data_IF_014374196531
#
_entry.id   IF_014374196531
#
_cell.length_a   1.000
_cell.length_b   1.000
_cell.length_c   1.000
_cell.angle_alpha   90.00
_cell.angle_beta   90.00
_cell.angle_gamma   90.00
#
_symmetry.space_group_name_H-M   'P 1'
#
loop_
_entity.id
_entity.type
_entity.pdbx_description
1 polymer ?
#
# COMPACT_ATOMS: atom_id res chain seq x y z
N UNK A 1 -29.42 -5.75 -3.97
CA UNK A 1 -28.62 -4.24 -4.14
C UNK A 1 -29.83 -3.36 -4.35
N UNK A 2 -29.64 -2.16 -3.80
CA UNK A 2 -30.47 -1.05 -4.16
C UNK A 2 -29.64 -0.28 -5.09
N UNK A 3 -30.40 -0.45 -6.51
CA UNK A 3 -29.75 0.83 -7.67
C UNK A 3 -29.85 2.10 -7.10
N UNK A 4 -30.30 2.50 -6.48
CA UNK A 4 -30.49 3.92 -6.46
C UNK A 4 -29.23 4.45 -5.40
N UNK A 5 -28.41 3.41 -4.44
CA UNK A 5 -27.77 3.47 -3.56
C UNK A 5 -26.06 3.20 -4.66
N UNK A 6 -26.59 2.68 -5.57
CA UNK A 6 -24.72 2.59 -6.16
C UNK A 6 -25.28 3.59 -7.58
N UNK A 7 -26.12 4.33 -7.83
CA UNK A 7 -25.68 5.36 -8.92
C UNK A 7 -25.26 6.61 -8.07
N UNK A 8 -25.91 6.32 -6.62
CA UNK A 8 -25.35 7.66 -5.69
C UNK A 8 -23.94 7.77 -5.81
N UNK A 9 -23.04 6.35 -5.58
CA UNK A 9 -22.04 5.84 -4.96
C UNK A 9 -21.01 6.15 -6.67
N UNK A 10 -21.34 6.32 -7.65
CA UNK A 10 -20.79 6.13 -8.89
C UNK A 10 -20.69 7.61 -9.24
N UNK A 11 -22.18 8.50 -8.80
CA UNK A 11 -22.13 10.00 -8.98
C UNK A 11 -21.17 10.66 -7.74
N UNK A 12 -20.92 10.37 -6.90
CA UNK A 12 -19.92 10.54 -5.86
C UNK A 12 -18.84 10.54 -5.91
N UNK A 13 -18.17 9.15 -6.91
CA UNK A 13 -16.61 9.01 -7.10
C UNK A 13 -16.48 9.87 -8.44
N UNK A 14 -17.33 9.81 -9.58
CA UNK A 14 -16.88 10.46 -10.94
C UNK A 14 -16.68 11.99 -10.07
N UNK A 15 -17.53 12.65 -9.24
CA UNK A 15 -17.67 13.98 -9.10
C UNK A 15 -16.40 14.33 -8.28
N UNK A 16 -15.99 13.87 -7.37
CA UNK A 16 -15.07 13.82 -6.39
C UNK A 16 -13.70 13.57 -7.54
N UNK A 17 -13.45 12.63 -7.91
CA UNK A 17 -12.73 12.42 -8.85
C UNK A 17 -12.23 13.74 -10.39
N UNK A 18 -13.08 13.88 -10.72
CA UNK A 18 -13.47 15.08 -11.57
C UNK A 18 -13.01 16.06 -11.10
N UNK A 19 -13.46 16.42 -9.89
CA UNK A 19 -12.85 17.63 -9.10
C UNK A 19 -11.39 17.87 -8.88
N UNK A 20 -11.06 16.79 -8.47
CA UNK A 20 -9.63 16.42 -8.30
C UNK A 20 -8.61 16.95 -9.44
N UNK A 21 -9.03 16.25 -10.46
CA UNK A 21 -8.30 16.61 -12.01
C UNK A 21 -8.72 17.99 -12.13
N UNK A 22 -9.87 18.85 -11.95
CA UNK A 22 -9.75 19.97 -12.24
C UNK A 22 -8.77 21.03 -11.20
N UNK A 23 -9.03 20.38 -9.83
CA UNK A 23 -8.19 21.09 -9.02
C UNK A 23 -6.67 21.29 -9.39
N UNK A 24 -6.11 20.13 -9.94
CA UNK A 24 -4.85 19.83 -10.19
C UNK A 24 -4.35 20.66 -11.34
N UNK A 25 -5.35 20.43 -12.46
CA UNK A 25 -5.01 21.55 -13.63
C UNK A 25 -4.85 22.71 -13.35
N UNK A 26 -6.07 23.37 -12.25
CA UNK A 26 -6.11 24.91 -12.19
C UNK A 26 -4.81 25.33 -11.16
N UNK A 27 -3.42 24.25 -10.82
CA UNK A 27 -3.02 24.64 -9.68
C UNK A 27 -1.37 24.50 -10.41
N UNK A 28 -1.75 23.80 -11.59
CA UNK A 28 -0.56 23.66 -12.91
C UNK A 28 -0.86 25.23 -13.84
N UNK A 29 -1.90 25.17 -14.08
CA UNK A 29 -2.09 26.57 -14.99
C UNK A 29 -2.03 27.99 -14.91
N UNK A 30 -1.77 27.98 -12.79
CA UNK A 30 -1.95 29.09 -12.29
C UNK A 30 -0.43 29.32 -12.11
N UNK A 31 0.75 28.14 -12.76
CA UNK A 31 1.95 28.51 -11.71
C UNK A 31 2.27 27.98 -10.32
N UNK A 32 1.15 27.80 -9.90
CA UNK A 32 1.32 27.79 -8.59
C UNK A 32 1.76 26.00 -8.13
N UNK A 33 2.96 25.70 -7.98
CA UNK A 33 3.41 24.60 -7.52
C UNK A 33 2.93 24.34 -5.72
N UNK A 34 1.95 24.94 -5.17
CA UNK A 34 1.37 24.61 -4.45
C UNK A 34 0.16 22.98 -4.69
N UNK A 35 0.43 21.79 -4.00
CA UNK A 35 -0.43 21.24 -4.02
C UNK A 35 -1.66 21.04 -3.36
N UNK A 36 -2.78 20.93 -3.88
CA UNK A 36 -3.99 20.82 -3.17
C UNK A 36 -4.15 20.84 -1.24
N UNK A 37 -4.97 21.25 -0.78
CA UNK A 37 -5.39 20.67 0.63
C UNK A 37 -5.40 19.46 0.59
N UNK A 38 -4.90 18.33 1.27
CA UNK A 38 -4.93 17.03 1.93
C UNK A 38 -5.56 17.13 3.10
N UNK A 39 -6.76 16.46 2.81
CA UNK A 39 -7.35 16.56 4.21
C UNK A 39 -7.84 14.70 4.94
N UNK A 40 -6.72 14.09 4.10
CA UNK A 40 -7.19 12.62 4.77
C UNK A 40 -6.40 12.40 6.14
N UNK A 41 -6.81 11.40 6.66
CA UNK A 41 -6.21 11.34 8.10
C UNK A 41 -4.62 10.71 7.50
N UNK A 42 -3.81 11.04 8.69
CA UNK A 42 -2.40 10.62 8.61
C UNK A 42 -2.28 9.30 8.86
N UNK A 43 -1.42 8.47 7.23
CA UNK A 43 -1.04 7.66 7.08
C UNK A 43 0.87 7.84 7.11
N UNK A 44 1.23 6.65 7.55
CA UNK A 44 2.46 6.59 8.14
C UNK A 44 3.57 6.54 6.54
N UNK A 45 2.46 5.40 5.69
CA UNK A 45 2.79 5.08 4.12
C UNK A 45 3.49 6.30 3.36
N UNK A 46 2.50 7.93 3.84
CA UNK A 46 2.77 8.65 2.97
C UNK A 46 3.14 9.93 4.03
N UNK A 47 4.38 9.19 4.83
CA UNK A 47 5.23 10.91 5.77
C UNK A 47 6.11 11.32 4.89
N UNK A 48 6.47 11.26 3.88
CA UNK A 48 7.40 11.59 3.00
C UNK A 48 6.81 13.46 2.93
N UNK A 49 7.64 14.31 2.98
CA UNK A 49 7.06 15.55 2.81
C UNK A 49 6.16 16.01 1.48
N UNK A 50 7.05 15.48 0.00
CA UNK A 50 6.58 15.13 -1.28
C UNK A 50 5.52 15.25 -0.99
N UNK A 51 5.02 14.11 -0.59
CA UNK A 51 3.13 13.86 -0.81
C UNK A 51 2.33 15.05 -0.76
N UNK A 52 2.60 15.84 0.41
CA UNK A 52 2.09 17.25 0.38
C UNK A 52 2.34 18.36 -0.56
N UNK A 53 3.51 18.33 -0.72
CA UNK A 53 4.39 19.70 -1.19
C UNK A 53 4.01 19.44 -2.97
N UNK A 54 4.17 18.42 -3.59
CA UNK A 54 4.78 18.14 -4.65
C UNK A 54 3.60 17.64 -5.07
N UNK A 55 3.12 18.37 -6.62
CA UNK A 55 1.59 18.55 -6.98
C UNK A 55 1.05 17.04 -7.80
N UNK A 56 2.64 15.97 -8.32
CA UNK A 56 2.09 14.79 -8.80
C UNK A 56 1.90 14.03 -8.12
N UNK A 57 3.23 13.86 -6.61
CA UNK A 57 2.73 13.01 -5.41
C UNK A 57 1.35 13.23 -4.87
N UNK A 58 1.17 14.50 -4.50
CA UNK A 58 -0.18 14.52 -3.83
C UNK A 58 -1.45 14.41 -4.88
N UNK A 59 -1.01 14.66 -6.77
CA UNK A 59 -2.71 14.12 -6.91
C UNK A 59 -2.40 12.45 -7.07
N UNK A 60 -1.17 12.06 -6.77
CA UNK A 60 -1.27 10.51 -7.21
C UNK A 60 -2.06 9.63 -5.73
N UNK A 61 -1.75 10.30 -4.81
CA UNK A 61 -2.33 10.04 -3.23
C UNK A 61 -3.34 9.98 -3.21
N UNK A 62 -3.70 11.67 -3.59
CA UNK A 62 -5.69 11.55 -3.11
C UNK A 62 -6.58 11.20 -4.29
N UNK A 63 -6.03 10.63 -5.36
CA UNK A 63 -6.74 9.66 -6.02
C UNK A 63 -7.16 8.42 -5.87
N UNK A 64 -5.55 7.88 -5.21
CA UNK A 64 -5.52 6.39 -4.94
C UNK A 64 -6.54 6.78 -3.31
N UNK A 65 -6.56 7.70 -2.57
CA UNK A 65 -7.41 7.50 -1.40
C UNK A 65 -8.83 7.60 -1.83
N UNK A 66 -9.17 8.25 -2.83
CA UNK A 66 -10.56 8.52 -3.77
C UNK A 66 -10.76 7.18 -3.53
N UNK A 67 -9.96 6.21 -4.82
CA UNK A 67 -10.25 5.08 -5.08
C UNK A 67 -10.55 4.15 -3.75
N UNK A 68 -9.86 4.23 -2.91
CA UNK A 68 -10.18 3.15 -1.67
C UNK A 68 -11.37 3.19 -1.03
N UNK A 69 -11.42 4.81 -0.82
CA UNK A 69 -12.88 5.16 -0.05
C UNK A 69 -13.72 4.56 -0.86
N UNK A 70 -14.14 4.74 -2.57
CA UNK A 70 -15.33 4.38 -3.07
C UNK A 70 -15.42 2.31 -2.76
N UNK A 71 -14.10 1.92 -3.40
CA UNK A 71 -14.22 0.76 -3.10
C UNK A 71 -14.40 -0.13 -1.42
N UNK A 72 -14.16 1.10 -0.53
CA UNK A 72 -14.48 0.59 1.17
C UNK A 72 -16.10 1.11 1.00
N UNK A 73 -16.49 1.54 0.51
CA UNK A 73 -18.28 2.05 0.23
C UNK A 73 -18.94 0.94 -0.41
N UNK A 74 -18.60 0.80 -1.56
CA UNK A 74 -18.71 -0.73 -2.50
C UNK A 74 -18.88 -1.90 -1.49
N UNK A 75 -18.08 -2.11 -1.16
CA UNK A 75 -17.83 -3.35 -0.42
C UNK A 75 -18.95 -3.28 0.80
N UNK A 76 -18.94 -2.36 1.58
CA UNK A 76 -19.43 -2.20 2.79
C UNK A 76 -21.85 -2.04 2.17
N UNK A 77 -21.72 -1.95 1.46
CA UNK A 77 -23.40 -1.83 0.87
C UNK A 77 -23.58 -2.88 0.03
N UNK A 78 -22.71 -4.18 -0.07
CA UNK A 78 -22.96 -5.51 -0.91
C UNK A 78 -24.02 -5.91 0.21
N UNK A 79 -25.26 -6.11 -0.59
CA UNK A 79 -26.65 -6.88 0.47
C UNK A 79 -26.07 -8.81 0.75
N UNK A 80 -27.13 -8.87 1.59
CA UNK A 80 -26.97 -10.42 2.17
C UNK A 80 -26.01 -11.23 1.68
N UNK A 81 -25.20 -10.57 2.31
CA UNK A 81 -23.58 -11.68 3.00
C UNK A 81 -23.83 -11.87 4.26
N UNK A 82 -23.91 -12.94 4.52
CA UNK A 82 -23.48 -13.68 5.95
C UNK A 82 -21.92 -12.88 6.79
N UNK A 83 -22.18 -12.42 8.09
CA UNK A 83 -21.48 -11.84 9.04
C UNK A 83 -19.67 -12.09 8.23
N UNK A 84 -19.47 -13.74 8.27
CA UNK A 84 -18.29 -14.53 8.18
C UNK A 84 -17.82 -13.70 6.48
N UNK A 85 -18.47 -13.97 5.98
CA UNK A 85 -18.16 -13.41 4.24
C UNK A 85 -18.24 -11.80 4.22
N UNK A 86 -18.68 -11.27 4.79
CA UNK A 86 -18.73 -9.51 4.44
C UNK A 86 -17.24 -9.89 5.73
N UNK A 87 -16.80 -10.09 6.83
CA UNK A 87 -15.60 -10.14 6.96
C UNK A 87 -14.54 -10.40 6.27
N UNK A 88 -14.77 -11.76 5.15
CA UNK A 88 -13.53 -11.94 4.43
C UNK A 88 -13.60 -10.87 3.36
N UNK A 89 -14.95 -10.65 2.90
CA UNK A 89 -14.28 -9.84 1.32
C UNK A 89 -14.32 -7.96 2.07
N UNK A 90 -14.08 -7.89 2.81
CA UNK A 90 -13.39 -7.20 3.49
C UNK A 90 -11.87 -6.72 3.93
N UNK A 91 -11.69 -8.06 4.17
CA UNK A 91 -10.28 -8.55 4.31
C UNK A 91 -9.80 -8.60 3.35
N UNK A 92 -10.24 -8.65 1.84
CA UNK A 92 -9.62 -9.33 0.92
C UNK A 92 -9.67 -7.77 -0.64
N UNK A 93 -10.73 -7.39 -0.14
CA UNK A 93 -10.65 -5.46 -0.67
C UNK A 93 -9.68 -4.99 -0.02
N UNK A 94 -9.61 -4.50 1.41
CA UNK A 94 -8.02 -4.10 1.70
C UNK A 94 -7.15 -4.37 1.31
N UNK A 95 -6.56 -5.73 0.97
CA UNK A 95 -5.57 -6.41 0.81
C UNK A 95 -5.09 -5.61 -0.99
N UNK A 96 -6.19 -5.74 -1.44
CA UNK A 96 -6.18 -5.35 -2.85
C UNK A 96 -5.84 -3.60 -2.88
N UNK A 97 -6.34 -2.88 -2.09
CA UNK A 97 -6.35 -1.60 -2.13
C UNK A 97 -4.35 -1.42 -1.64
N UNK A 98 -4.37 -1.84 -0.62
CA UNK A 98 -2.80 -2.09 -0.02
C UNK A 98 -2.24 -2.05 -1.12
N UNK A 99 -2.32 -3.56 -1.76
CA UNK A 99 -1.59 -3.82 -3.14
C UNK A 99 -1.46 -2.66 -3.80
N UNK A 100 -2.39 -1.75 -4.12
CA UNK A 100 -2.27 -0.76 -5.38
C UNK A 100 -1.97 0.53 -4.85
N UNK A 101 -1.31 0.61 -3.48
CA UNK A 101 -0.57 1.49 -3.37
C UNK A 101 0.41 2.37 -3.81
N UNK A 102 0.31 3.92 -4.20
CA UNK A 102 1.11 4.22 -4.87
C UNK A 102 3.11 4.33 -4.11
N UNK A 103 2.79 3.90 -2.83
CA UNK A 103 3.68 3.61 -2.55
C UNK A 103 4.60 2.50 -2.73
N UNK A 104 4.24 1.53 -3.27
CA UNK A 104 4.74 0.23 -3.89
C UNK A 104 5.14 0.32 -4.99
N UNK A 105 5.12 1.32 -5.97
CA UNK A 105 6.08 1.27 -7.45
C UNK A 105 6.97 2.84 -7.23
N UNK A 106 8.26 2.27 -7.72
CA UNK A 106 8.65 3.62 -8.33
C UNK A 106 8.37 4.44 -9.05
N UNK A 107 8.04 4.45 -9.87
CA UNK A 107 7.55 6.09 -10.50
C UNK A 107 6.62 6.45 -9.60
N UNK A 108 6.20 6.07 -8.48
CA UNK A 108 5.03 6.93 -7.91
C UNK A 108 5.50 7.25 -6.33
N UNK A 109 6.43 6.52 -5.74
CA UNK A 109 7.05 6.60 -4.62
C UNK A 109 8.01 7.50 -4.58
N UNK A 110 7.92 8.56 -4.00
CA UNK A 110 9.12 9.58 -3.69
C UNK A 110 10.11 9.08 -2.97
N UNK A 111 10.11 8.32 -1.99
CA UNK A 111 11.45 7.31 -0.82
C UNK A 111 12.49 7.15 -1.94
N UNK A 112 11.83 6.19 -2.66
CA UNK A 112 12.52 5.16 -3.85
C UNK A 112 13.31 6.18 -5.24
N UNK A 113 12.21 7.15 -5.50
CA UNK A 113 12.81 7.82 -6.28
C UNK A 113 14.40 9.02 -5.97
N UNK A 114 13.62 9.50 -4.60
CA UNK A 114 15.09 9.82 -3.66
C UNK A 114 16.02 9.35 -3.62
N UNK A 115 16.02 8.21 -3.17
CA UNK A 115 16.98 7.15 -2.94
C UNK A 115 17.62 7.19 -4.42
N UNK A 116 16.96 6.48 -5.76
CA UNK A 116 17.76 6.45 -6.47
C UNK A 116 18.56 7.33 -7.26
N UNK A 117 18.18 8.67 -6.98
CA UNK A 117 18.92 9.94 -7.40
C UNK A 117 20.35 10.07 -6.48
N UNK A 118 19.53 9.88 -5.23
CA UNK A 118 20.73 9.91 -4.46
C UNK A 118 21.86 9.14 -4.13
N UNK A 119 21.62 7.91 -5.07
CA UNK A 119 22.77 7.00 -5.04
C UNK A 119 22.88 6.65 -6.49
N UNK A 120 22.75 7.64 -7.64
CA UNK A 120 22.79 7.60 -9.48
C UNK A 120 22.00 6.10 -9.92
N UNK A 121 20.96 5.92 -8.92
CA UNK A 121 20.78 4.27 -9.62
C UNK A 121 21.20 2.80 -8.72
N UNK A 122 21.86 2.75 -8.14
CA UNK A 122 22.93 2.26 -7.47
C UNK A 122 21.43 1.19 -6.56
N UNK A 123 20.84 2.05 -6.27
CA UNK A 123 19.71 1.14 -5.32
C UNK A 123 19.03 0.47 -5.93
N UNK A 124 18.64 0.94 -7.64
CA UNK A 124 18.04 -0.12 -7.95
C UNK A 124 18.18 -1.03 -8.61
N UNK A 125 19.57 -1.00 -8.98
CA UNK A 125 20.75 -2.42 -9.75
C UNK A 125 20.52 -3.08 -8.11
N UNK A 126 21.21 -3.12 -7.30
CA UNK A 126 20.72 -4.06 -6.20
C UNK A 126 19.81 -4.42 -5.19
N UNK A 127 18.68 -3.79 -6.06
CA UNK A 127 17.17 -4.00 -5.56
C UNK A 127 17.03 -5.24 -6.45
N UNK A 128 17.46 -5.33 -8.21
CA UNK A 128 17.36 -6.16 -8.83
C UNK A 128 17.87 -7.21 -8.58
N UNK A 129 19.73 -7.17 -8.45
CA UNK A 129 20.30 -8.23 -7.88
C UNK A 129 19.46 -9.35 -6.18
N UNK A 130 18.68 -8.44 -5.79
CA UNK A 130 18.08 -9.12 -4.80
C UNK A 130 17.15 -10.24 -4.90
N UNK A 131 16.20 -9.64 -6.13
CA UNK A 131 14.86 -9.80 -6.46
C UNK A 131 16.09 -11.17 -7.42
N UNK A 132 16.61 -11.43 -8.07
CA UNK A 132 17.39 -12.72 -8.77
C UNK A 132 17.64 -13.52 -7.92
N UNK A 133 18.26 -12.99 -6.73
CA UNK A 133 18.64 -14.26 -5.78
C UNK A 133 17.72 -15.13 -4.98
N UNK A 134 16.35 -14.07 -4.84
CA UNK A 134 15.36 -14.01 -4.37
C UNK A 134 15.01 -15.71 -5.32
N UNK A 135 14.71 -15.44 -6.57
CA UNK A 135 13.78 -16.15 -7.71
C UNK A 135 15.45 -17.16 -7.65
N UNK A 136 16.00 -17.22 -7.76
CA UNK A 136 17.26 -18.45 -7.73
C UNK A 136 17.23 -19.09 -6.32
N UNK A 137 16.90 -18.77 -5.29
CA UNK A 137 17.08 -19.55 -4.29
C UNK A 137 15.57 -20.70 -3.94
N UNK A 138 14.53 -19.66 -4.94
CA UNK A 138 13.23 -20.20 -4.67
C UNK A 138 12.84 -21.16 -5.92
N UNK A 139 13.96 -21.87 -6.82
CA UNK A 139 13.55 -22.84 -7.84
C UNK A 139 12.78 -21.40 -9.31
N UNK A 140 12.37 -20.25 -8.71
CA UNK A 140 12.15 -19.20 -9.66
C UNK A 140 10.76 -19.03 -9.09
N UNK A 141 10.26 -19.20 -8.26
CA UNK A 141 9.31 -18.65 -7.69
C UNK A 141 9.84 -17.45 -6.40
N UNK A 142 8.53 -16.43 -6.42
CA UNK A 142 9.04 -14.90 -6.08
C UNK A 142 8.52 -15.30 -5.09
N UNK A 143 9.69 -15.81 -3.68
CA UNK A 143 9.63 -15.59 -2.33
C UNK A 143 10.44 -14.74 -1.78
N UNK A 144 9.84 -13.44 -1.13
CA UNK A 144 11.06 -12.85 -0.73
C UNK A 144 11.33 -12.97 0.28
N UNK A 145 12.87 -13.23 0.52
CA UNK A 145 13.46 -13.29 2.05
C UNK A 145 13.15 -11.76 3.11
N UNK A 146 12.55 -12.24 4.00
CA UNK A 146 12.17 -11.19 4.98
C UNK A 146 12.99 -11.56 6.12
N UNK A 147 13.79 -12.42 6.70
CA UNK A 147 15.11 -12.38 7.17
C UNK A 147 16.56 -13.02 6.55
N UNK A 148 17.24 -13.18 7.60
CA UNK A 148 18.45 -13.78 7.19
C UNK A 148 18.49 -15.06 8.43
N UNK A 149 18.12 -15.51 7.78
CA UNK A 149 18.51 -17.13 8.75
C UNK A 149 19.65 -17.67 9.29
N UNK A 150 20.72 -17.24 8.62
CA UNK A 150 21.72 -17.17 9.00
C UNK A 150 22.54 -16.45 10.46
N UNK A 151 21.99 -15.25 10.46
CA UNK A 151 21.79 -14.69 12.10
C UNK A 151 21.23 -15.00 13.10
N UNK A 152 20.64 -16.02 12.66
CA UNK A 152 20.01 -16.64 14.28
C UNK A 152 20.30 -18.38 14.39
N UNK A 153 20.82 -18.40 15.67
CA UNK A 153 21.18 -19.72 16.76
C UNK A 153 20.30 -20.41 17.22
N UNK A 154 19.60 -21.32 17.21
CA UNK A 154 18.68 -21.77 17.90
C UNK A 154 19.71 -22.14 19.67
N UNK A 155 19.38 -21.64 20.68
CA UNK A 155 19.70 -22.03 22.54
C UNK A 155 20.91 -20.84 22.31
N UNK A 156 21.34 -20.29 21.32
CA UNK A 156 22.62 -19.34 20.98
C UNK A 156 21.65 -17.63 21.11
N UNK A 157 21.55 -16.81 20.32
CA UNK A 157 20.68 -15.89 20.37
C UNK A 157 19.05 -15.37 20.39
N UNK A 158 18.25 -17.46 19.74
CA UNK A 158 17.14 -17.20 19.68
C UNK A 158 16.63 -18.62 20.84
N UNK A 159 15.44 -18.36 21.79
CA UNK A 159 15.26 -20.09 21.92
C UNK A 159 16.12 -20.41 23.18
N UNK A 160 16.37 -19.01 23.68
CA UNK A 160 17.73 -19.01 25.14
C UNK A 160 16.79 -18.70 26.67
N UNK A 161 15.55 -18.77 26.31
CA UNK A 161 14.59 -18.82 27.84
C UNK A 161 14.56 -19.94 28.41
N UNK A 162 15.03 -20.03 29.39
CA UNK A 162 14.87 -21.09 30.45
C UNK A 162 13.67 -21.46 30.52
N UNK A 163 13.22 -23.13 30.88
CA UNK A 163 11.77 -23.01 31.20
C UNK A 163 11.82 -24.83 30.30
N UNK A 164 10.35 -25.09 30.67
CA UNK A 164 9.99 -26.59 30.04
C UNK A 164 8.83 -26.17 29.25
N UNK A 165 8.56 -27.43 27.76
CA UNK A 165 7.71 -27.30 27.21
C UNK A 165 6.32 -28.06 28.17
N UNK A 166 5.46 -26.96 28.35
CA UNK A 166 4.06 -27.55 29.02
C UNK A 166 3.05 -28.08 28.22
N UNK A 167 3.11 -27.64 26.78
CA UNK A 167 2.07 -27.83 25.87
C UNK A 167 2.61 -28.36 24.53
N UNK A 168 2.85 -29.00 23.45
CA UNK A 168 2.93 -29.25 22.66
C UNK A 168 1.48 -29.42 21.43
N UNK A 169 1.22 -29.30 20.63
CA UNK A 169 0.61 -29.64 19.54
C UNK A 169 1.08 -29.67 17.91
N UNK A 170 0.35 -29.89 16.71
CA UNK A 170 0.76 -30.04 15.36
C UNK A 170 0.98 -28.40 14.98
N UNK A 171 0.64 -27.46 15.59
CA UNK A 171 0.76 -26.06 15.46
C UNK A 171 1.93 -25.31 16.18
N UNK A 172 2.03 -25.90 17.39
CA UNK A 172 2.95 -25.52 18.14
C UNK A 172 4.31 -26.33 18.32
N UNK A 173 5.37 -26.61 17.70
CA UNK A 173 6.49 -27.22 17.67
C UNK A 173 7.84 -26.60 18.13
#
# INVERSE_FOLDING_TARGET
QNPAKMIEQQVSYWSKSVSHFVEAQQALAKGKLEAPEDTAPEDRRFANPLWKSHPYFNFVKQQYQINAEALGQAVENVADLAPHERKRLSYFSRQIVDLMSPTNFLATNPDALERAVATEGESLIRGLENLIADLEANNGELVVRLADESAFELGRNIATTPGKVVFRNKLFE
#
